data_IF_860872456990
#
_entry.id   IF_860872456990
#
_cell.length_a   1.000
_cell.length_b   1.000
_cell.length_c   1.000
_cell.angle_alpha   90.00
_cell.angle_beta   90.00
_cell.angle_gamma   90.00
#
_symmetry.space_group_name_H-M   'P 1'
#
loop_
_entity.id
_entity.type
_entity.pdbx_description
1 polymer ?
#
# COMPACT_ATOMS: atom_id res chain seq x y z
N UNK A 1 26.18 13.86 -36.55
CA UNK A 1 25.07 13.01 -37.52
C UNK A 1 25.45 11.72 -36.93
N UNK A 2 25.00 10.81 -36.33
CA UNK A 2 25.30 9.51 -36.15
C UNK A 2 24.49 8.56 -37.37
N UNK A 3 25.13 8.06 -38.34
CA UNK A 3 24.55 7.31 -39.31
C UNK A 3 23.55 6.72 -39.06
N UNK A 4 22.74 6.13 -39.81
CA UNK A 4 21.66 5.17 -39.99
C UNK A 4 21.71 3.57 -39.54
N UNK A 5 23.35 2.89 -39.83
CA UNK A 5 23.79 1.68 -39.73
C UNK A 5 23.69 1.99 -38.12
N UNK A 6 24.00 2.65 -37.68
CA UNK A 6 24.45 2.63 -36.23
C UNK A 6 23.54 2.83 -35.37
N UNK A 7 22.33 3.28 -35.45
CA UNK A 7 21.24 2.87 -35.24
C UNK A 7 20.67 1.49 -35.41
N UNK A 8 20.48 0.98 -36.22
CA UNK A 8 20.00 -0.16 -37.06
C UNK A 8 20.95 -1.51 -35.92
N UNK A 9 21.87 -1.55 -35.57
CA UNK A 9 22.77 -2.13 -34.87
C UNK A 9 22.88 -1.64 -32.87
N UNK A 10 22.43 -0.47 -32.71
CA UNK A 10 22.05 -0.34 -31.22
C UNK A 10 21.19 -1.07 -30.53
N UNK A 11 19.58 -0.58 -31.88
CA UNK A 11 18.40 -1.02 -31.09
C UNK A 11 18.42 -3.18 -30.78
N UNK A 12 19.08 -3.93 -31.83
CA UNK A 12 19.03 -5.25 -30.89
C UNK A 12 19.92 -5.27 -29.83
N UNK A 13 20.96 -4.65 -29.72
CA UNK A 13 21.88 -5.05 -28.36
C UNK A 13 20.86 -4.39 -27.23
N UNK A 14 19.73 -3.49 -27.36
CA UNK A 14 19.43 -2.93 -26.22
C UNK A 14 17.97 -3.32 -25.83
N UNK A 15 17.81 -4.06 -27.04
CA UNK A 15 16.46 -5.35 -27.12
C UNK A 15 17.11 -6.31 -26.00
N UNK A 16 18.09 -6.70 -26.42
CA UNK A 16 18.48 -7.70 -25.87
C UNK A 16 18.85 -7.76 -24.59
N UNK A 17 19.73 -6.88 -24.22
CA UNK A 17 19.71 -6.26 -22.50
C UNK A 17 18.52 -6.10 -22.17
N UNK A 18 17.50 -5.82 -22.57
CA UNK A 18 15.51 -5.54 -22.03
C UNK A 18 15.42 -7.12 -22.08
N UNK A 19 15.38 -8.07 -22.90
CA UNK A 19 15.02 -9.67 -22.91
C UNK A 19 15.96 -9.67 -21.50
N UNK A 20 16.66 -9.90 -21.98
CA UNK A 20 17.85 -10.69 -20.65
C UNK A 20 17.27 -10.54 -19.08
N UNK A 21 17.06 -8.89 -18.58
CA UNK A 21 17.21 -8.21 -17.71
C UNK A 21 15.42 -8.20 -17.16
N UNK A 22 14.78 -8.83 -18.62
CA UNK A 22 12.89 -9.38 -18.19
C UNK A 22 13.46 -10.75 -17.43
N UNK A 23 14.22 -11.94 -18.53
CA UNK A 23 14.55 -13.25 -17.80
C UNK A 23 14.97 -13.01 -16.70
N UNK A 24 15.99 -12.49 -16.44
CA UNK A 24 16.65 -12.28 -15.05
C UNK A 24 15.41 -12.14 -14.17
N UNK A 25 14.51 -11.11 -13.84
CA UNK A 25 13.71 -10.83 -13.28
C UNK A 25 12.76 -12.08 -13.04
N UNK A 26 12.47 -12.93 -13.97
CA UNK A 26 11.20 -14.07 -13.79
C UNK A 26 11.89 -14.97 -13.15
N UNK A 27 13.59 -15.35 -13.65
CA UNK A 27 13.83 -16.67 -12.57
C UNK A 27 14.25 -16.00 -11.45
N UNK A 28 14.42 -14.76 -10.91
CA UNK A 28 14.33 -14.31 -9.70
C UNK A 28 12.81 -14.28 -8.81
N UNK A 29 11.73 -14.28 -9.75
CA UNK A 29 10.25 -14.20 -9.04
C UNK A 29 10.50 -15.72 -8.78
N UNK A 30 10.94 -16.98 -9.73
CA UNK A 30 11.09 -18.20 -9.28
C UNK A 30 11.80 -18.48 -8.29
N UNK A 31 12.47 -18.02 -7.56
CA UNK A 31 13.62 -18.26 -6.32
C UNK A 31 12.85 -18.01 -5.23
N UNK A 32 12.24 -16.20 -5.35
CA UNK A 32 11.32 -15.84 -4.39
C UNK A 32 10.25 -16.44 -3.88
N UNK A 33 9.72 -17.15 -4.62
CA UNK A 33 8.47 -17.96 -4.62
C UNK A 33 8.61 -19.64 -4.69
N UNK A 34 10.16 -20.13 -4.52
CA UNK A 34 10.21 -21.49 -4.54
C UNK A 34 9.45 -22.17 -3.62
N UNK A 35 9.14 -21.60 -2.04
CA UNK A 35 7.96 -22.46 -1.11
C UNK A 35 7.04 -22.58 -2.01
N UNK A 36 6.28 -21.21 -2.44
CA UNK A 36 4.89 -21.53 -3.16
C UNK A 36 4.45 -21.75 -4.17
N UNK A 37 5.75 -22.21 -5.46
CA UNK A 37 5.50 -23.06 -6.00
C UNK A 37 5.91 -24.60 -5.72
N UNK A 38 6.39 -25.03 -4.47
CA UNK A 38 6.53 -26.27 -3.60
C UNK A 38 5.29 -27.13 -3.27
N UNK A 39 4.48 -25.86 -2.65
CA UNK A 39 2.98 -26.12 -1.83
C UNK A 39 2.20 -26.45 -3.22
N UNK A 40 1.79 -25.65 -4.04
CA UNK A 40 0.86 -26.06 -5.27
C UNK A 40 1.52 -26.85 -6.36
N UNK A 41 2.85 -27.12 -6.67
CA UNK A 41 2.69 -27.66 -8.29
C UNK A 41 4.86 -28.58 -7.41
N UNK A 42 4.88 -29.50 -6.41
CA UNK A 42 5.93 -30.18 -6.11
C UNK A 42 6.78 -30.47 -7.08
N UNK A 43 6.14 -31.26 -8.51
CA UNK A 43 7.50 -32.03 -9.37
C UNK A 43 7.06 -31.46 -10.94
N UNK A 44 6.51 -30.33 -10.74
CA UNK A 44 6.17 -29.55 -12.40
C UNK A 44 6.87 -28.83 -12.46
N UNK A 45 7.38 -28.89 -13.97
CA UNK A 45 8.09 -28.19 -14.78
C UNK A 45 7.65 -26.87 -14.84
N UNK A 46 7.62 -25.63 -14.39
CA UNK A 46 7.03 -24.60 -14.18
C UNK A 46 7.51 -23.48 -15.59
N UNK A 47 6.83 -23.11 -16.29
CA UNK A 47 6.67 -22.41 -17.37
C UNK A 47 6.95 -20.91 -16.82
N UNK A 48 7.17 -19.73 -17.78
CA UNK A 48 7.08 -18.70 -17.62
C UNK A 48 5.68 -18.19 -17.15
N UNK A 49 4.82 -18.69 -17.93
CA UNK A 49 3.47 -18.27 -17.31
C UNK A 49 3.07 -19.10 -16.03
N UNK A 50 2.80 -20.14 -15.77
CA UNK A 50 2.86 -20.20 -14.66
C UNK A 50 3.57 -19.46 -13.32
N UNK A 51 5.02 -19.32 -13.39
CA UNK A 51 5.97 -18.39 -12.65
C UNK A 51 5.25 -16.86 -12.54
N UNK A 52 4.68 -16.51 -13.59
CA UNK A 52 4.33 -14.93 -13.42
C UNK A 52 2.68 -14.96 -12.87
N UNK A 53 1.81 -16.01 -13.17
CA UNK A 53 0.61 -16.61 -13.09
C UNK A 53 0.41 -16.70 -11.16
N UNK A 54 1.25 -17.55 -10.92
CA UNK A 54 1.52 -17.71 -9.07
C UNK A 54 1.84 -16.18 -8.81
N UNK A 55 2.87 -15.12 -9.13
CA UNK A 55 3.51 -14.10 -8.89
C UNK A 55 2.16 -13.04 -8.59
N UNK A 56 1.71 -13.06 -9.55
CA UNK A 56 0.12 -12.56 -9.72
C UNK A 56 -0.63 -12.81 -8.59
N UNK A 57 -0.90 -13.98 -8.65
CA UNK A 57 -2.39 -14.58 -7.56
C UNK A 57 -0.89 -14.64 -6.03
N UNK A 58 0.05 -14.17 -5.40
CA UNK A 58 0.50 -14.15 -4.55
C UNK A 58 0.62 -12.56 -3.73
N UNK A 59 0.71 -11.70 -5.19
CA UNK A 59 0.48 -10.40 -4.76
C UNK A 59 -0.62 -9.78 -4.23
N UNK A 60 -1.58 -10.53 -4.93
CA UNK A 60 -3.16 -9.99 -4.98
C UNK A 60 -3.53 -10.41 -3.46
N UNK A 61 -3.32 -11.71 -3.08
CA UNK A 61 -3.65 -12.01 -2.15
C UNK A 61 -2.90 -11.31 -1.07
N UNK A 62 -1.20 -10.80 -1.00
CA UNK A 62 -0.59 -10.06 0.41
C UNK A 62 -0.96 -8.41 -0.26
N UNK A 63 -1.12 -7.96 -1.02
CA UNK A 63 -2.61 -6.80 -1.22
C UNK A 63 -3.65 -6.92 -0.26
N UNK A 64 -4.28 -7.78 -0.35
CA UNK A 64 -5.47 -8.03 0.50
C UNK A 64 -5.28 -7.74 1.86
N UNK A 65 -3.78 -8.53 2.63
CA UNK A 65 -3.41 -8.32 3.25
C UNK A 65 -2.80 -7.88 4.06
N UNK A 66 -2.13 -6.43 2.81
CA UNK A 66 -1.26 -5.33 3.45
C UNK A 66 -1.78 -4.25 3.10
N UNK A 67 -3.86 -4.24 2.88
CA UNK A 67 -4.38 -3.00 2.58
C UNK A 67 -5.07 -3.52 4.36
N UNK A 68 -4.40 -4.15 5.17
CA UNK A 68 -4.86 -3.82 6.54
C UNK A 68 -3.72 -3.26 7.28
N UNK A 69 -3.24 -2.35 6.53
CA UNK A 69 -2.63 -0.85 6.82
C UNK A 69 -3.81 -0.50 7.44
N UNK A 70 -4.88 -1.12 7.86
CA UNK A 70 -6.04 -0.79 9.13
C UNK A 70 -5.30 -1.61 10.12
N UNK A 71 -4.36 -2.43 10.38
CA UNK A 71 -3.83 -2.99 11.55
C UNK A 71 -3.62 -1.87 12.55
N UNK A 72 -2.82 -0.97 12.05
CA UNK A 72 -2.65 0.30 13.50
C UNK A 72 -3.76 0.45 14.11
N UNK A 73 -4.97 0.74 12.78
CA UNK A 73 -5.72 1.48 13.71
C UNK A 73 -6.68 0.15 13.96
N UNK A 74 -6.99 -0.57 13.49
CA UNK A 74 -7.26 -2.40 14.44
C UNK A 74 -7.08 -2.34 15.89
N UNK A 75 -5.53 -2.50 15.63
CA UNK A 75 -4.99 -2.67 16.61
C UNK A 75 -5.33 -1.69 17.65
N UNK A 76 -5.61 -0.28 17.35
CA UNK A 76 -5.99 0.55 17.99
C UNK A 76 -7.21 0.11 18.94
N UNK A 77 -8.08 0.57 17.71
CA UNK A 77 -9.87 0.14 18.08
C UNK A 77 -10.46 -0.83 18.97
N UNK A 78 -9.51 -2.09 18.93
CA UNK A 78 -9.25 -3.35 19.27
C UNK A 78 -9.21 -3.17 20.95
N UNK A 79 -7.59 -2.26 20.96
CA UNK A 79 -7.15 -2.14 22.44
C UNK A 79 -8.19 -1.25 22.78
N UNK A 80 -8.75 0.24 22.56
CA UNK A 80 -9.72 0.87 23.05
C UNK A 80 -10.91 0.06 23.60
N UNK A 81 -11.68 -0.72 22.56
CA UNK A 81 -12.57 -1.70 23.43
C UNK A 81 -12.35 -2.07 24.04
N UNK A 82 -11.35 -3.24 24.48
CA UNK A 82 -10.72 -4.01 25.80
C UNK A 82 -10.89 -2.73 26.67
N UNK A 83 -10.53 -1.62 26.47
CA UNK A 83 -10.03 -0.99 27.80
C UNK A 83 -10.96 -0.57 28.53
N UNK A 84 -12.32 0.12 27.26
CA UNK A 84 -13.49 0.18 27.79
C UNK A 84 -14.80 -0.61 28.13
N UNK A 85 -14.50 -2.00 28.03
CA UNK A 85 -14.75 -3.03 28.11
C UNK A 85 -14.41 -3.06 29.93
N UNK A 86 -13.43 -3.00 29.89
CA UNK A 86 -12.55 -3.14 32.19
C UNK A 86 -12.82 -2.34 32.34
N UNK A 87 -13.13 -0.84 32.03
CA UNK A 87 -13.35 0.72 32.52
C UNK A 87 -14.69 -0.06 33.05
N UNK A 88 -15.90 -0.57 32.03
CA UNK A 88 -17.27 -0.74 32.26
C UNK A 88 -17.22 -1.98 33.66
N UNK A 89 -16.63 -2.85 33.41
CA UNK A 89 -16.74 -4.09 34.45
C UNK A 89 -16.53 -3.83 35.81
N UNK A 90 -15.10 -3.18 35.77
CA UNK A 90 -14.43 -2.03 37.25
C UNK A 90 -15.55 -1.30 37.67
N UNK A 91 -16.23 -0.48 36.84
CA UNK A 91 -17.08 -0.11 37.43
C UNK A 91 -18.52 -0.74 37.72
N UNK A 92 -18.95 -1.33 37.43
CA UNK A 92 -20.08 -1.86 37.77
C UNK A 92 -20.10 -3.53 38.70
N UNK A 93 -18.51 -3.88 39.13
CA UNK A 93 -17.93 -4.44 40.30
C UNK A 93 -18.34 -3.53 41.54
N UNK A 94 -17.85 -2.22 41.11
CA UNK A 94 -17.86 -1.56 42.65
C UNK A 94 -18.58 -0.59 42.95
N UNK A 95 -20.04 -1.17 42.15
CA UNK A 95 -21.59 -0.29 42.28
C UNK A 95 -21.24 1.32 41.78
N UNK A 96 -20.48 1.52 40.87
CA UNK A 96 -20.45 3.08 40.53
C UNK A 96 -21.70 3.57 39.96
N UNK A 97 -21.94 4.75 40.88
CA UNK A 97 -23.36 5.55 39.83
C UNK A 97 -23.64 5.26 38.47
N UNK A 98 -24.47 4.75 37.89
CA UNK A 98 -24.96 4.33 36.35
C UNK A 98 -25.05 5.64 36.01
N UNK A 99 -25.17 7.13 36.06
CA UNK A 99 -25.21 7.62 35.88
C UNK A 99 -23.74 7.86 34.98
N UNK A 100 -22.48 8.02 36.02
CA UNK A 100 -20.97 7.79 36.06
C UNK A 100 -20.67 7.13 34.29
N UNK A 101 -20.90 5.79 34.44
CA UNK A 101 -20.99 4.65 33.42
C UNK A 101 -21.50 5.39 32.27
N UNK A 102 -22.84 5.52 32.17
CA UNK A 102 -23.69 6.15 30.71
C UNK A 102 -22.97 7.65 30.77
N UNK A 103 -22.44 8.32 31.25
CA UNK A 103 -21.27 9.79 30.80
C UNK A 103 -20.04 9.03 30.20
N UNK A 104 -19.40 7.91 30.71
CA UNK A 104 -18.40 7.84 30.33
C UNK A 104 -18.97 6.76 29.07
N UNK A 105 -19.91 5.70 28.52
CA UNK A 105 -20.79 5.39 27.31
C UNK A 105 -20.53 6.36 26.16
N UNK A 106 -21.71 7.82 26.46
CA UNK A 106 -21.88 8.57 25.92
C UNK A 106 -20.08 9.50 25.22
N UNK A 107 -19.30 9.22 25.98
CA UNK A 107 -17.61 10.14 26.00
C UNK A 107 -17.48 9.41 24.79
N UNK A 108 -17.13 8.10 25.04
CA UNK A 108 -16.05 6.85 24.43
C UNK A 108 -17.49 6.55 22.89
N UNK A 109 -18.53 6.72 22.79
CA UNK A 109 -19.41 6.44 21.52
C UNK A 109 -19.36 7.73 20.47
N UNK A 110 -19.13 8.78 21.05
CA UNK A 110 -18.71 9.89 20.82
C UNK A 110 -17.91 9.90 19.42
N UNK A 111 -18.48 9.75 18.01
CA UNK A 111 -17.10 9.80 16.83
C UNK A 111 -16.16 10.62 17.15
N UNK A 112 -14.72 10.26 17.03
CA UNK A 112 -13.65 11.28 16.86
C UNK A 112 -13.82 12.56 15.26
N UNK A 113 -14.86 12.98 15.38
CA UNK A 113 -14.80 14.42 13.89
C UNK A 113 -12.96 14.04 14.09
N UNK A 114 -12.75 14.14 13.57
CA UNK A 114 -11.53 14.43 12.80
C UNK A 114 -11.96 15.99 11.67
N UNK A 115 -11.69 16.51 12.53
CA UNK A 115 -11.63 18.47 12.32
C UNK A 115 -10.62 18.32 11.22
N UNK A 116 -11.94 18.13 9.69
CA UNK A 116 -10.92 18.97 8.65
C UNK A 116 -11.92 19.83 8.57
N UNK A 117 -11.55 21.04 8.95
CA UNK A 117 -11.41 22.28 7.92
C UNK A 117 -10.93 23.87 8.47
N UNK A 118 -10.03 24.02 8.15
CA UNK A 118 -9.92 25.50 7.96
C UNK A 118 -9.92 26.50 9.41
N UNK A 119 -8.71 27.66 8.89
CA UNK A 119 -8.74 28.92 9.42
C UNK A 119 -7.96 29.18 10.88
N UNK A 120 -6.76 29.14 10.64
CA UNK A 120 -6.12 30.25 11.52
C UNK A 120 -5.57 30.44 12.92
N UNK A 121 -4.64 31.66 13.59
CA UNK A 121 -3.26 31.62 13.04
C UNK A 121 -1.77 31.12 13.50
N UNK A 122 -0.93 30.69 12.83
CA UNK A 122 0.57 31.19 13.55
C UNK A 122 1.31 32.24 13.67
N UNK A 123 2.45 32.77 14.13
CA UNK A 123 2.69 33.64 13.87
C UNK A 123 4.34 33.73 12.75
N UNK A 124 4.46 34.62 12.25
CA UNK A 124 5.11 35.20 11.38
C UNK A 124 6.59 34.46 11.30
N UNK A 125 6.97 33.84 10.18
CA UNK A 125 8.22 34.20 9.92
C UNK A 125 8.66 34.20 8.04
N UNK A 126 9.14 35.17 7.43
CA UNK A 126 9.76 35.67 6.43
C UNK A 126 9.45 34.88 4.69
N UNK A 127 8.71 35.56 4.13
CA UNK A 127 8.13 35.30 2.75
C UNK A 127 9.40 35.26 1.93
N UNK A 128 9.45 34.20 1.21
CA UNK A 128 9.87 34.08 -0.02
C UNK A 128 9.18 33.76 -1.23
N UNK A 129 8.36 34.90 -1.97
CA UNK A 129 7.63 34.14 -2.99
C UNK A 129 7.93 33.52 -4.28
N UNK A 130 8.03 32.30 -5.07
CA UNK A 130 7.88 32.94 -6.44
C UNK A 130 7.01 31.97 -7.19
N UNK A 131 5.94 32.42 -7.81
CA UNK A 131 4.56 32.09 -8.52
C UNK A 131 4.73 30.97 -9.62
N UNK A 132 3.87 29.99 -9.59
CA UNK A 132 3.83 29.03 -10.40
C UNK A 132 2.79 28.65 -10.73
N UNK A 133 2.50 29.09 -12.13
CA UNK A 133 1.01 29.07 -12.91
C UNK A 133 1.13 27.24 -12.68
N UNK A 134 -0.62 27.26 -13.14
CA UNK A 134 -1.66 26.18 -13.39
C UNK A 134 -0.98 25.60 -14.38
N UNK A 135 -0.67 24.34 -15.10
CA UNK A 135 -0.92 23.73 -16.01
C UNK A 135 -1.33 22.62 -16.03
N UNK A 136 -2.67 22.14 -16.47
CA UNK A 136 -3.51 20.78 -16.51
C UNK A 136 -2.91 19.84 -16.06
N UNK A 137 -2.88 18.87 -15.83
CA UNK A 137 -2.38 17.30 -15.78
C UNK A 137 -3.13 16.74 -16.38
N UNK A 138 -3.37 16.14 -17.57
CA UNK A 138 -3.75 14.95 -18.46
C UNK A 138 -3.27 13.76 -18.27
N UNK A 139 -4.17 12.75 -17.29
CA UNK A 139 -3.13 11.36 -17.08
C UNK A 139 -3.45 10.84 -18.30
N UNK A 140 -2.09 10.75 -19.01
CA UNK A 140 -1.89 10.46 -20.32
C UNK A 140 -1.58 8.62 -19.47
N UNK A 141 -2.41 7.87 -19.54
CA UNK A 141 -2.45 6.00 -19.87
C UNK A 141 -1.33 6.18 -20.58
N UNK A 142 0.02 5.58 -19.49
CA UNK A 142 1.13 5.34 -20.14
C UNK A 142 1.05 4.37 -21.46
N UNK A 143 0.65 4.56 -22.30
CA UNK A 143 0.21 3.36 -23.36
C UNK A 143 1.69 2.77 -23.92
N UNK A 144 1.29 1.27 -23.49
CA UNK A 144 2.32 0.37 -23.69
C UNK A 144 3.23 0.87 -24.83
N UNK A 145 3.75 1.31 -24.93
CA UNK A 145 4.66 1.08 -26.19
C UNK A 145 5.26 -0.25 -26.55
N UNK A 146 5.30 -0.91 -27.81
CA UNK A 146 5.92 -2.26 -28.02
C UNK A 146 7.54 -1.33 -28.68
N UNK A 147 8.80 -1.53 -28.12
CA UNK A 147 9.98 -1.44 -28.82
C UNK A 147 9.93 -1.89 -30.66
#
# INVERSE_FOLDING_TARGET
>A
FLSPLVLQLRKPIVEKLRRDRINSSIEQLKLLLEEEFQRHQPNSKLEKADILEMTVSYLKYSQNFASTSTSLQQDYSEGYSWCLKEALQFLSLHSANTETQMKLLCHFQRPKVTAKDSNSPAPSSAAHQMSAKQAALKPTSRLWRPW
#
